data_IF_917894776292
#
_entry.id   IF_917894776292
#
_cell.length_a   1.000
_cell.length_b   1.000
_cell.length_c   1.000
_cell.angle_alpha   90.00
_cell.angle_beta   90.00
_cell.angle_gamma   90.00
#
_symmetry.space_group_name_H-M   'P 1'
#
loop_
_entity.id
_entity.type
_entity.pdbx_description
1 polymer ?
#
# COMPACT_ATOMS: atom_id res chain seq x y z
N UNK A 1 37.65 -19.95 -4.27
CA UNK A 1 36.63 -18.99 -3.95
C UNK A 1 36.20 -17.57 -4.99
N UNK A 2 35.86 -18.05 -5.92
CA UNK A 2 35.54 -17.03 -7.01
C UNK A 2 34.97 -16.13 -6.29
N UNK A 3 35.70 -14.78 -6.85
CA UNK A 3 35.00 -13.41 -5.82
C UNK A 3 33.77 -12.93 -6.58
N UNK A 4 32.62 -12.88 -6.01
CA UNK A 4 30.99 -12.45 -6.18
C UNK A 4 31.60 -11.17 -7.26
N UNK A 5 32.22 -10.53 -7.44
CA UNK A 5 32.36 -9.29 -8.11
C UNK A 5 32.86 -9.46 -9.57
N UNK A 6 34.00 -10.78 -9.46
CA UNK A 6 34.20 -11.08 -11.20
C UNK A 6 33.18 -12.05 -11.56
N UNK A 7 32.17 -12.45 -10.81
CA UNK A 7 31.28 -12.95 -11.53
C UNK A 7 29.90 -12.09 -12.18
N UNK A 8 30.00 -10.84 -11.20
CA UNK A 8 28.76 -10.05 -11.66
C UNK A 8 29.41 -9.17 -12.76
N UNK A 9 31.01 -9.10 -12.93
CA UNK A 9 31.32 -8.14 -13.98
C UNK A 9 30.91 -8.94 -15.02
N UNK A 10 31.71 -10.30 -15.24
CA UNK A 10 31.15 -10.97 -16.01
C UNK A 10 29.82 -11.13 -16.84
N UNK A 11 28.58 -11.28 -15.65
CA UNK A 11 27.08 -10.97 -16.55
C UNK A 11 26.67 -9.83 -16.55
N UNK A 12 27.43 -8.50 -16.45
CA UNK A 12 27.42 -7.29 -17.25
C UNK A 12 27.85 -7.45 -18.33
N UNK A 13 29.24 -7.77 -18.46
CA UNK A 13 29.87 -8.12 -20.17
C UNK A 13 28.87 -8.69 -20.74
N UNK A 14 28.57 -10.15 -20.27
CA UNK A 14 27.32 -10.66 -21.10
C UNK A 14 25.96 -10.07 -21.48
N UNK A 15 25.58 -9.62 -20.48
CA UNK A 15 24.49 -8.78 -20.59
C UNK A 15 24.67 -7.80 -21.83
N UNK A 16 25.51 -6.99 -22.08
CA UNK A 16 26.15 -5.77 -22.46
C UNK A 16 25.88 -5.99 -24.12
N UNK A 17 26.66 -7.68 -24.32
CA UNK A 17 26.57 -7.77 -25.52
C UNK A 17 25.30 -8.83 -26.11
N UNK A 18 24.52 -8.94 -25.17
CA UNK A 18 22.99 -9.78 -25.42
C UNK A 18 22.07 -9.06 -26.29
N UNK A 19 21.48 -9.90 -26.93
CA UNK A 19 19.80 -8.90 -27.73
C UNK A 19 19.16 -9.08 -26.15
N UNK A 20 18.12 -7.65 -26.37
CA UNK A 20 17.22 -7.38 -25.47
C UNK A 20 16.19 -8.87 -25.39
N UNK A 21 16.07 -9.41 -26.25
CA UNK A 21 15.23 -10.73 -26.02
C UNK A 21 15.82 -11.85 -25.07
N UNK A 22 17.14 -12.06 -25.39
CA UNK A 22 17.59 -12.60 -24.35
C UNK A 22 17.93 -12.71 -22.78
N UNK A 23 18.26 -11.21 -22.70
CA UNK A 23 18.27 -10.12 -21.49
C UNK A 23 16.60 -10.45 -21.10
N UNK A 24 15.64 -10.52 -21.45
CA UNK A 24 14.36 -10.72 -21.03
C UNK A 24 13.92 -12.24 -20.32
N UNK A 25 14.27 -12.92 -22.06
CA UNK A 25 14.38 -14.23 -20.86
C UNK A 25 15.27 -14.47 -20.07
N UNK A 26 16.46 -14.24 -19.57
CA UNK A 26 17.68 -14.31 -18.32
C UNK A 26 16.62 -14.42 -17.33
N UNK A 27 16.45 -12.24 -17.40
CA UNK A 27 15.27 -12.51 -16.07
C UNK A 27 14.16 -12.93 -15.35
N UNK A 28 13.20 -13.46 -16.99
CA UNK A 28 12.20 -14.64 -16.61
C UNK A 28 12.68 -15.52 -15.70
N UNK A 29 13.69 -16.34 -16.14
CA UNK A 29 14.28 -17.41 -15.69
C UNK A 29 14.82 -17.25 -14.56
N UNK A 30 15.77 -16.11 -14.09
CA UNK A 30 16.40 -15.87 -12.41
C UNK A 30 15.14 -15.56 -11.58
N UNK A 31 13.94 -15.10 -12.30
CA UNK A 31 12.54 -14.40 -11.66
C UNK A 31 11.96 -15.46 -11.00
N UNK A 32 11.46 -16.62 -12.29
CA UNK A 32 10.67 -18.10 -11.73
C UNK A 32 11.43 -19.07 -10.98
N UNK A 33 13.07 -19.10 -10.98
CA UNK A 33 13.81 -20.12 -10.14
C UNK A 33 13.68 -19.33 -8.70
N UNK A 34 13.40 -17.74 -8.29
CA UNK A 34 13.99 -17.16 -7.51
C UNK A 34 12.54 -17.76 -6.39
N UNK A 35 11.49 -17.76 -7.58
CA UNK A 35 9.55 -17.53 -6.58
C UNK A 35 9.49 -18.94 -6.00
N UNK A 36 10.05 -19.93 -7.09
CA UNK A 36 9.79 -21.40 -6.98
C UNK A 36 10.57 -21.64 -5.78
N UNK A 37 11.88 -21.84 -5.58
CA UNK A 37 12.73 -21.67 -4.19
C UNK A 37 12.69 -21.63 -3.05
N UNK A 38 13.34 -21.97 -1.95
CA UNK A 38 13.64 -21.72 -0.17
C UNK A 38 14.72 -21.05 -1.03
N UNK A 39 14.93 -19.38 -0.01
CA UNK A 39 16.64 -19.16 -0.26
C UNK A 39 16.88 -18.31 0.69
N UNK A 40 18.03 -18.39 1.30
CA UNK A 40 18.32 -17.62 2.33
C UNK A 40 18.50 -15.87 1.95
N UNK A 41 18.50 -14.93 3.17
CA UNK A 41 18.49 -13.90 2.76
C UNK A 41 19.76 -13.34 1.75
N UNK A 42 21.04 -14.34 1.93
CA UNK A 42 21.77 -13.74 0.99
C UNK A 42 22.33 -13.95 -0.72
N UNK A 43 21.22 -15.46 -0.18
CA UNK A 43 20.63 -16.07 -1.86
C UNK A 43 20.01 -15.10 -2.59
N UNK A 44 18.89 -14.63 -1.71
CA UNK A 44 17.83 -13.57 -2.09
C UNK A 44 18.38 -12.81 -2.59
N UNK A 45 19.62 -11.72 -2.25
CA UNK A 45 20.17 -10.60 -2.37
C UNK A 45 21.08 -10.77 -3.25
N UNK A 46 21.59 -11.83 -3.53
CA UNK A 46 21.87 -11.76 -5.29
C UNK A 46 21.69 -12.22 -6.09
N UNK A 47 20.16 -13.15 -6.09
CA UNK A 47 19.12 -13.11 -7.36
C UNK A 47 18.68 -11.08 -7.39
N UNK A 48 18.62 -10.69 -6.22
CA UNK A 48 18.63 -9.41 -6.49
C UNK A 48 19.58 -8.33 -7.65
N UNK A 49 20.62 -8.52 -7.23
CA UNK A 49 21.46 -7.87 -7.86
C UNK A 49 21.59 -8.24 -9.87
N UNK A 50 21.85 -9.52 -9.84
CA UNK A 50 21.35 -10.74 -11.11
C UNK A 50 20.19 -9.45 -11.81
N UNK A 51 18.46 -9.71 -11.00
CA UNK A 51 17.79 -8.80 -11.43
C UNK A 51 17.69 -7.51 -11.98
N UNK A 52 18.81 -6.50 -10.92
CA UNK A 52 18.75 -5.32 -10.72
C UNK A 52 19.60 -5.33 -12.06
N UNK A 53 20.65 -5.76 -12.56
CA UNK A 53 20.71 -5.36 -14.05
C UNK A 53 20.34 -5.95 -14.87
N UNK A 54 19.96 -6.97 -14.90
CA UNK A 54 18.84 -7.61 -16.10
C UNK A 54 17.59 -6.31 -16.47
N UNK A 55 17.48 -5.56 -15.90
CA UNK A 55 16.10 -4.38 -15.66
C UNK A 55 16.54 -3.11 -15.45
N UNK A 56 17.91 -3.20 -16.47
CA UNK A 56 18.57 -1.77 -17.05
C UNK A 56 18.00 -1.17 -17.92
N UNK A 57 17.53 -0.24 -18.13
CA UNK A 57 16.83 -0.03 -19.64
C UNK A 57 15.76 -1.08 -20.06
N UNK A 58 15.07 -2.17 -19.89
CA UNK A 58 13.93 -2.52 -20.47
C UNK A 58 12.45 -1.67 -20.20
N UNK A 59 11.57 -1.77 -21.17
CA UNK A 59 10.51 -1.36 -21.37
C UNK A 59 9.22 -1.10 -19.60
N UNK A 60 8.98 -0.62 -20.23
CA UNK A 60 7.62 -0.47 -19.00
C UNK A 60 7.11 -1.44 -18.54
N UNK A 61 6.34 -1.67 -19.41
CA UNK A 61 5.46 -3.44 -19.74
C UNK A 61 6.29 -4.89 -18.87
N UNK A 62 7.41 -4.66 -19.55
CA UNK A 62 8.54 -5.96 -18.71
C UNK A 62 8.79 -5.45 -17.17
N UNK A 63 8.95 -3.74 -16.90
CA UNK A 63 9.01 -4.17 -15.46
C UNK A 63 8.02 -4.13 -14.41
N UNK A 64 6.28 -4.03 -15.34
CA UNK A 64 5.09 -4.08 -14.84
C UNK A 64 5.29 -5.73 -14.58
N UNK A 65 5.34 -6.27 -15.49
CA UNK A 65 5.52 -7.96 -15.48
C UNK A 65 6.46 -8.69 -14.24
N UNK A 66 7.41 -7.99 -14.24
CA UNK A 66 8.33 -8.12 -13.41
C UNK A 66 7.45 -7.75 -12.14
N UNK A 67 6.98 -7.00 -11.47
CA UNK A 67 6.39 -6.10 -10.63
C UNK A 67 5.42 -7.10 -10.29
N UNK A 68 4.56 -7.96 -10.85
CA UNK A 68 3.51 -8.50 -10.86
C UNK A 68 4.02 -9.92 -10.24
N UNK A 69 4.73 -10.49 -10.55
CA UNK A 69 5.66 -11.50 -10.33
C UNK A 69 6.01 -11.78 -8.82
N UNK A 70 6.72 -10.47 -8.69
CA UNK A 70 7.45 -10.16 -7.36
C UNK A 70 6.50 -9.58 -6.35
N UNK A 71 5.21 -9.37 -6.28
CA UNK A 71 4.73 -8.85 -5.29
C UNK A 71 3.76 -9.93 -4.12
N UNK A 72 4.01 -10.89 -4.44
CA UNK A 72 3.48 -11.62 -4.10
C UNK A 72 4.30 -12.72 -3.45
N UNK A 73 5.40 -12.39 -3.91
CA UNK A 73 6.96 -13.31 -3.52
C UNK A 73 7.50 -12.98 -2.22
N UNK A 74 7.34 -13.87 -0.80
CA UNK A 74 8.50 -13.84 -0.11
C UNK A 74 9.70 -13.76 -0.18
N UNK A 75 10.22 -14.26 -1.21
CA UNK A 75 11.49 -14.24 -1.72
C UNK A 75 11.82 -12.89 -2.30
N UNK A 76 11.34 -12.17 -2.47
CA UNK A 76 11.47 -10.57 -3.13
C UNK A 76 12.45 -10.01 -3.00
N UNK A 77 13.26 -9.77 -3.21
CA UNK A 77 14.77 -8.69 -3.51
C UNK A 77 14.22 -7.56 -2.69
N UNK A 78 14.94 -6.59 -1.65
CA UNK A 78 13.88 -5.70 -0.56
C UNK A 78 14.59 -4.49 -1.90
N UNK A 79 15.62 -4.99 -2.13
CA UNK A 79 15.98 -3.31 -3.09
C UNK A 79 15.44 -3.19 -3.78
N UNK A 80 15.14 -4.07 -5.01
CA UNK A 80 14.53 -4.16 -6.28
C UNK A 80 13.19 -4.07 -5.99
N UNK A 81 12.56 -4.65 -4.92
CA UNK A 81 11.13 -4.20 -4.09
C UNK A 81 10.93 -3.07 -4.14
N UNK A 82 11.63 -2.59 -3.03
CA UNK A 82 12.00 -0.82 -3.07
C UNK A 82 11.94 0.36 -4.41
N UNK A 83 13.08 -0.20 -5.26
CA UNK A 83 12.96 0.42 -6.87
C UNK A 83 11.84 0.40 -7.92
N UNK A 84 11.39 -1.02 -7.63
CA UNK A 84 9.71 -0.89 -8.24
C UNK A 84 8.33 -0.38 -7.55
N UNK A 85 8.27 -0.19 -6.10
CA UNK A 85 7.96 0.34 -5.35
C UNK A 85 7.38 2.07 -5.56
N UNK A 86 8.95 2.75 -6.24
CA UNK A 86 8.96 3.98 -6.42
C UNK A 86 8.96 4.50 -7.92
N UNK A 87 8.66 3.41 -8.60
CA UNK A 87 8.36 3.40 -10.30
C UNK A 87 7.50 4.63 -10.83
N UNK A 88 7.63 5.33 -11.92
CA UNK A 88 7.30 6.41 -11.74
C UNK A 88 5.89 6.00 -12.37
N UNK A 89 5.82 4.88 -13.28
CA UNK A 89 4.40 4.06 -13.49
C UNK A 89 3.94 3.14 -12.68
N UNK A 90 2.66 3.91 -12.49
CA UNK A 90 1.94 3.48 -11.50
C UNK A 90 1.37 1.41 -11.49
N UNK A 91 1.76 0.75 -12.54
CA UNK A 91 1.54 -0.24 -13.80
C UNK A 91 2.89 -0.82 -13.19
N UNK A 92 4.02 -0.51 -13.20
CA UNK A 92 4.80 -0.85 -11.89
C UNK A 92 5.30 -1.29 -10.64
N UNK A 93 4.44 0.06 -10.19
CA UNK A 93 4.98 0.74 -8.61
C UNK A 93 3.50 -0.22 -7.74
N UNK A 94 2.37 -0.06 -8.54
CA UNK A 94 1.13 -0.75 -8.01
C UNK A 94 0.93 -1.46 -7.64
N UNK A 95 1.19 -3.35 -8.57
CA UNK A 95 1.38 -4.59 -8.17
C UNK A 95 2.44 -4.48 -6.67
N UNK A 96 3.18 -3.56 -6.39
CA UNK A 96 4.00 -4.05 -5.43
C UNK A 96 3.79 -3.42 -3.97
N UNK A 97 3.46 -1.91 -4.35
CA UNK A 97 2.46 -1.19 -3.42
C UNK A 97 1.42 -2.01 -2.34
N UNK A 98 0.46 -2.61 -3.21
CA UNK A 98 -0.55 -3.23 -3.11
C UNK A 98 -0.47 -4.45 -2.11
N UNK A 99 0.14 -5.39 -3.01
CA UNK A 99 0.27 -6.75 -2.53
C UNK A 99 1.67 -7.29 -1.49
N UNK A 100 3.09 -5.93 -1.69
CA UNK A 100 4.24 -6.78 -1.51
C UNK A 100 4.23 -7.04 0.13
N UNK A 101 4.68 -7.85 0.96
CA UNK A 101 5.02 -8.37 2.51
C UNK A 101 6.10 -7.80 2.72
N UNK A 102 7.04 -7.84 1.42
CA UNK A 102 8.54 -7.44 2.24
C UNK A 102 8.49 -6.09 2.33
N UNK A 103 7.62 -4.96 2.14
CA UNK A 103 7.59 -3.50 2.10
C UNK A 103 7.43 -3.01 4.11
N UNK A 104 8.34 -2.79 4.39
CA UNK A 104 8.15 -2.06 5.97
C UNK A 104 7.05 -0.94 6.21
N UNK A 105 6.67 -1.29 7.15
CA UNK A 105 6.19 0.81 7.49
C UNK A 105 6.89 1.71 7.39
N UNK A 106 7.65 1.99 7.70
CA UNK A 106 8.68 3.15 7.67
C UNK A 106 9.05 3.13 6.04
N UNK A 107 9.42 2.44 5.26
CA UNK A 107 9.24 2.46 3.92
C UNK A 107 7.84 2.89 3.15
N UNK A 108 6.70 2.16 3.83
CA UNK A 108 5.30 2.60 3.31
C UNK A 108 5.02 3.94 3.85
N UNK A 109 5.54 4.83 4.59
CA UNK A 109 5.01 5.88 5.30
C UNK A 109 6.18 7.53 4.51
N UNK A 110 7.45 6.98 3.87
CA UNK A 110 8.30 7.84 3.10
C UNK A 110 7.72 7.46 1.67
N UNK A 111 7.08 6.22 1.37
CA UNK A 111 6.64 6.67 -0.08
C UNK A 111 5.27 6.93 0.15
N UNK A 112 4.22 7.23 0.58
CA UNK A 112 3.47 7.75 0.59
C UNK A 112 3.28 9.09 1.09
N UNK A 113 4.40 9.97 1.92
CA UNK A 113 4.99 11.07 1.72
C UNK A 113 5.65 11.33 0.55
N UNK A 114 5.72 11.30 -0.42
CA UNK A 114 6.50 11.68 -1.85
C UNK A 114 5.96 11.42 -2.83
N UNK A 115 5.26 10.24 -2.69
CA UNK A 115 4.57 10.10 -4.16
C UNK A 115 3.39 10.51 -4.57
N UNK A 116 3.22 10.22 -6.45
CA UNK A 116 1.39 10.63 -6.33
C UNK A 116 0.54 10.29 -5.95
N UNK A 117 -0.71 10.41 -5.94
CA UNK A 117 -1.79 9.83 -5.36
C UNK A 117 -2.40 8.15 -6.08
N UNK A 118 -1.37 8.12 -7.52
CA UNK A 118 -1.79 6.86 -7.33
C UNK A 118 -1.17 6.11 -6.81
N UNK A 119 0.06 6.19 -6.31
CA UNK A 119 0.51 5.33 -5.55
C UNK A 119 -0.10 5.39 -3.99
N UNK A 120 -0.37 6.32 -3.26
CA UNK A 120 -1.42 6.17 -2.30
C UNK A 120 -2.28 5.65 -2.14
N UNK A 121 -3.36 5.97 -3.36
CA UNK A 121 -4.38 4.39 -4.04
C UNK A 121 -4.06 3.66 -3.95
N UNK A 122 -2.83 3.08 -4.63
CA UNK A 122 -2.63 1.64 -4.21
C UNK A 122 -1.84 1.46 -2.79
N UNK A 123 -1.35 2.26 -1.53
CA UNK A 123 -1.03 1.91 -0.77
C UNK A 123 -2.64 1.75 -0.05
N UNK A 124 -3.66 2.48 -0.07
CA UNK A 124 -4.56 2.31 0.51
C UNK A 124 -5.40 0.81 0.22
N UNK A 125 -5.39 0.36 -1.02
CA UNK A 125 -5.77 -1.08 -1.19
C UNK A 125 -5.02 -1.99 -0.74
N UNK A 126 -3.96 -2.72 0.18
CA UNK A 126 -3.26 -3.32 1.00
C UNK A 126 -4.69 -3.91 1.83
N UNK A 127 -4.26 -5.09 1.85
CA UNK A 127 -4.95 -6.32 2.98
C UNK A 127 -5.11 -5.68 4.52
N UNK A 128 -3.71 -4.65 4.56
CA UNK A 128 -3.67 -4.46 6.15
C UNK A 128 -2.45 -2.83 5.69
N UNK A 129 -3.19 -1.95 6.30
CA UNK A 129 -2.68 -0.66 6.30
C UNK A 129 -2.39 -0.55 7.62
N UNK A 130 -1.60 0.00 8.18
CA UNK A 130 -1.17 0.41 9.68
C UNK A 130 -1.50 1.22 10.46
N UNK A 131 -1.39 1.86 11.56
CA UNK A 131 -1.51 4.01 11.81
C UNK A 131 -0.60 4.36 10.87
N UNK A 132 0.69 3.98 10.94
CA UNK A 132 1.18 5.50 11.05
C UNK A 132 1.39 5.77 9.46
N UNK A 133 1.16 4.60 8.57
CA UNK A 133 0.67 4.61 7.11
C UNK A 133 -0.93 5.22 6.65
N UNK A 134 -2.02 4.81 7.55
CA UNK A 134 -3.38 5.59 7.23
C UNK A 134 -2.63 7.24 7.89
N UNK A 135 -1.91 7.07 8.72
CA UNK A 135 -2.00 9.28 9.02
C UNK A 135 -1.61 9.72 8.37
N UNK A 136 -0.31 9.35 7.66
CA UNK A 136 -0.02 10.51 6.27
C UNK A 136 -1.26 9.96 5.47
N UNK A 137 -1.44 9.02 5.06
CA UNK A 137 -2.44 8.71 3.79
C UNK A 137 -3.62 9.78 3.97
N UNK A 138 -4.52 9.84 4.99
CA UNK A 138 -5.08 10.56 5.41
C UNK A 138 -5.22 12.34 5.57
N UNK A 139 -3.66 12.59 5.81
CA UNK A 139 -3.24 13.80 5.15
C UNK A 139 -3.33 14.18 3.83
N UNK A 140 -2.35 13.64 3.17
CA UNK A 140 -1.89 13.72 2.04
C UNK A 140 -2.80 12.91 0.38
N UNK A 141 -3.46 12.47 0.97
CA UNK A 141 -4.74 11.40 -0.07
C UNK A 141 -5.61 12.63 -0.57
N UNK A 142 -5.95 12.66 -1.73
CA UNK A 142 -7.21 12.88 -2.62
C UNK A 142 -8.43 11.99 -1.75
N UNK A 143 -9.63 12.55 -2.35
CA UNK A 143 -10.64 11.95 -2.25
C UNK A 143 -10.76 10.19 -2.60
N UNK A 144 -10.30 10.23 -3.47
CA UNK A 144 -10.23 8.90 -3.76
C UNK A 144 -9.77 8.17 -3.08
N UNK A 145 -8.18 8.25 -2.28
CA UNK A 145 -7.79 7.61 -1.59
C UNK A 145 -8.50 7.67 -0.52
N UNK A 146 -8.78 8.51 0.42
CA UNK A 146 -10.11 8.67 1.27
C UNK A 146 -11.03 7.73 1.28
N UNK A 147 -12.10 7.31 0.06
CA UNK A 147 -12.91 6.27 0.14
C UNK A 147 -12.22 5.01 0.14
N UNK A 148 -11.01 4.90 -0.44
CA UNK A 148 -10.43 3.43 -0.37
C UNK A 148 -10.34 3.31 1.14
N UNK A 149 -9.55 4.25 1.86
CA UNK A 149 -9.44 4.03 3.08
C UNK A 149 -10.41 3.61 4.03
N UNK A 150 -11.07 4.55 4.04
CA UNK A 150 -12.71 4.13 4.60
C UNK A 150 -12.93 2.87 4.17
N UNK A 151 -13.24 2.70 3.78
CA UNK A 151 -14.21 1.27 2.66
C UNK A 151 -12.82 -0.08 3.35
N UNK A 152 -11.78 0.61 3.34
CA UNK A 152 -10.93 -0.65 3.74
C UNK A 152 -10.84 -0.93 5.30
N UNK A 153 -11.40 -2.52 5.30
CA UNK A 153 -11.92 -3.00 6.99
C UNK A 153 -10.19 -3.30 7.42
N UNK A 154 -9.35 -3.33 6.71
CA UNK A 154 -7.45 -3.61 6.99
C UNK A 154 -6.88 -2.60 7.25
N UNK A 155 -7.55 -1.21 7.20
CA UNK A 155 -6.91 -0.36 7.41
C UNK A 155 -7.12 0.00 8.66
N UNK A 156 -5.89 0.32 9.51
CA UNK A 156 -5.94 1.02 11.34
C UNK A 156 -5.69 2.07 11.39
N UNK A 157 -7.12 2.81 12.21
CA UNK A 157 -6.80 4.04 12.00
C UNK A 157 -6.37 4.63 13.87
N UNK A 158 -5.00 5.71 13.74
CA UNK A 158 -5.11 6.07 15.30
C UNK A 158 -6.25 6.99 15.26
N UNK A 159 -5.93 7.75 16.74
CA UNK A 159 -7.11 8.62 16.71
C UNK A 159 -7.03 9.90 16.22
N UNK A 160 -5.94 10.47 15.91
CA UNK A 160 -5.50 11.39 14.77
C UNK A 160 -5.83 11.16 13.45
N UNK A 161 -6.10 9.85 13.19
CA UNK A 161 -6.78 9.69 11.67
C UNK A 161 -7.70 9.52 11.76
N UNK A 162 -9.01 9.14 12.36
CA UNK A 162 -10.03 9.08 12.69
C UNK A 162 -10.48 10.88 12.51
N UNK A 163 -10.02 11.39 13.27
CA UNK A 163 -10.23 12.90 13.27
C UNK A 163 -9.97 14.19 12.12
N UNK A 164 -9.23 13.59 11.24
CA UNK A 164 -8.73 14.18 10.23
C UNK A 164 -9.70 13.36 9.26
N UNK A 165 -10.13 12.12 9.15
CA UNK A 165 -11.01 11.83 7.87
C UNK A 165 -12.71 12.77 8.44
N UNK A 166 -12.81 13.09 9.81
CA UNK A 166 -14.16 13.67 10.40
C UNK A 166 -13.94 14.85 9.26
N UNK A 167 -12.84 15.39 9.92
CA UNK A 167 -12.99 16.80 8.77
C UNK A 167 -12.98 16.80 7.45
N UNK A 168 -12.02 15.95 7.29
CA UNK A 168 -12.31 15.82 5.83
C UNK A 168 -13.66 15.15 4.99
N UNK A 169 -14.37 14.74 5.84
CA UNK A 169 -15.65 13.98 5.51
C UNK A 169 -16.80 15.63 5.08
N UNK A 170 -16.24 16.60 5.58
CA UNK A 170 -17.33 17.98 5.45
C UNK A 170 -17.65 17.87 3.65
N UNK A 171 -19.14 17.73 3.78
CA UNK A 171 -19.64 17.83 2.24
C UNK A 171 -19.43 16.37 1.49
N UNK A 172 -19.01 15.24 2.05
CA UNK A 172 -18.84 14.08 1.48
C UNK A 172 -19.45 12.96 2.36
N UNK A 173 -20.80 12.90 1.78
CA UNK A 173 -21.80 12.18 2.22
C UNK A 173 -21.35 10.43 2.33
N UNK A 174 -20.76 10.20 1.26
CA UNK A 174 -20.45 8.91 1.01
C UNK A 174 -19.02 8.67 1.69
N UNK A 175 -18.01 9.43 2.35
CA UNK A 175 -17.06 9.18 3.38
C UNK A 175 -17.51 9.14 4.95
N UNK A 176 -18.89 9.88 5.21
CA UNK A 176 -19.84 9.95 6.29
C UNK A 176 -19.87 8.88 6.54
N UNK A 177 -21.01 8.38 5.36
CA UNK A 177 -21.48 6.80 5.76
C UNK A 177 -20.70 5.21 6.01
N UNK A 178 -19.30 5.88 4.92
CA UNK A 178 -18.97 4.47 4.98
C UNK A 178 -18.00 4.42 6.51
N UNK A 179 -17.38 5.48 6.88
CA UNK A 179 -16.28 5.82 8.44
C UNK A 179 -17.73 5.38 9.48
N UNK A 180 -19.18 5.74 9.30
CA UNK A 180 -19.97 5.80 10.48
C UNK A 180 -20.51 4.02 10.27
N UNK A 181 -19.95 3.33 9.30
CA UNK A 181 -20.78 1.77 9.24
C UNK A 181 -19.05 0.93 9.17
N UNK A 182 -17.95 1.54 10.23
CA UNK A 182 -16.51 0.92 10.41
C UNK A 182 -17.06 0.14 11.67
N UNK A 183 -16.69 -1.24 11.73
CA UNK A 183 -17.00 -1.80 13.22
C UNK A 183 -16.04 -0.93 14.55
N UNK A 184 -14.65 -0.47 13.90
CA UNK A 184 -13.46 -0.21 14.60
C UNK A 184 -13.41 1.00 15.12
N UNK A 185 -14.58 1.85 14.58
CA UNK A 185 -14.68 3.15 14.86
C UNK A 185 -15.25 3.46 16.27
N UNK A 186 -14.40 4.53 17.24
CA UNK A 186 -14.68 4.55 18.94
C UNK A 186 -16.06 5.14 18.53
N UNK A 187 -16.37 4.74 19.63
CA UNK A 187 -17.82 5.57 19.95
C UNK A 187 -18.02 7.26 20.32
N UNK A 188 -16.67 7.61 21.11
CA UNK A 188 -16.37 9.07 21.34
C UNK A 188 -16.54 9.56 19.52
N UNK A 189 -15.77 9.15 18.83
CA UNK A 189 -15.30 9.17 17.09
C UNK A 189 -16.86 9.20 16.44
N UNK A 190 -17.12 8.32 16.80
CA UNK A 190 -18.70 8.11 16.00
C UNK A 190 -19.55 9.48 16.56
N UNK A 191 -19.72 9.55 17.65
CA UNK A 191 -20.74 10.71 18.16
C UNK A 191 -19.97 12.17 17.28
N UNK A 192 -18.16 12.60 17.13
CA UNK A 192 -18.17 13.44 16.13
C UNK A 192 -18.40 13.65 15.10
N UNK A 193 -18.41 12.55 14.71
CA UNK A 193 -18.62 12.40 12.81
C UNK A 193 -20.44 12.33 12.83
N UNK A 194 -21.07 11.86 13.62
CA UNK A 194 -22.88 12.41 13.62
C UNK A 194 -23.00 13.56 14.38
N UNK A 195 -21.96 14.37 14.91
CA UNK A 195 -22.37 15.94 14.87
C UNK A 195 -22.04 16.77 13.94
N UNK A 196 -21.36 16.48 12.71
CA UNK A 196 -21.20 17.02 11.55
C UNK A 196 -21.78 16.42 10.47
N UNK A 197 -22.01 15.54 10.51
CA UNK A 197 -22.63 14.96 9.47
C UNK A 197 -24.08 15.36 8.83
N UNK A 198 -24.43 15.83 7.83
CA UNK A 198 -25.88 16.16 7.13
C UNK A 198 -27.19 15.67 8.44
N UNK A 199 -27.95 16.38 8.12
CA UNK A 199 -29.00 15.63 8.71
C UNK A 199 -29.71 14.47 7.72
N UNK A 200 -29.26 14.32 6.65
CA UNK A 200 -29.95 13.16 6.16
C UNK A 200 -28.92 11.64 6.57
N UNK A 201 -27.33 12.24 6.60
CA UNK A 201 -26.22 10.99 6.52
C UNK A 201 -26.61 10.63 8.27
N UNK A 202 -26.58 11.54 9.08
CA UNK A 202 -27.15 11.44 10.35
C UNK A 202 -28.31 10.54 10.21
N UNK A 203 -29.82 10.69 9.75
CA UNK A 203 -30.60 10.15 9.92
C UNK A 203 -30.39 8.73 9.32
N UNK A 204 -29.78 8.48 8.61
CA UNK A 204 -29.29 7.28 7.88
C UNK A 204 -28.27 6.43 9.03
N UNK A 205 -27.34 6.80 9.23
CA UNK A 205 -26.07 6.43 10.26
C UNK A 205 -26.95 6.06 11.64
N UNK A 206 -27.60 6.78 12.35
CA UNK A 206 -28.81 6.29 13.37
C UNK A 206 -29.38 5.07 13.23
N UNK A 207 -30.02 5.15 12.44
CA UNK A 207 -31.22 3.91 12.00
C UNK A 207 -30.12 2.80 11.72
N UNK A 208 -29.30 2.58 11.05
CA UNK A 208 -27.92 1.50 11.13
C UNK A 208 -27.15 0.99 12.31
N UNK A 209 -27.18 1.91 13.13
CA UNK A 209 -26.70 1.50 14.49
C UNK A 209 -27.28 2.55 15.75
N UNK A 210 -28.43 2.05 16.28
CA UNK A 210 -29.52 2.35 17.03
C UNK A 210 -29.39 2.72 18.33
N UNK A 211 -27.67 2.15 18.73
CA UNK A 211 -27.50 1.57 19.73
C UNK A 211 -26.29 3.00 20.29
N UNK A 212 -26.18 3.36 19.12
CA UNK A 212 -25.08 4.95 19.27
C UNK A 212 -26.08 6.31 20.21
N UNK A 213 -27.50 5.95 20.21
CA UNK A 213 -28.63 6.82 20.52
C UNK A 213 -28.96 7.06 21.80
N UNK A 214 -28.51 5.77 22.80
CA UNK A 214 -28.99 5.94 23.75
C UNK A 214 -27.84 6.68 25.10
N UNK A 215 -26.49 6.90 24.45
CA UNK A 215 -25.91 7.84 25.27
C UNK A 215 -26.33 9.31 25.84
N UNK A 216 -27.70 9.32 25.06
CA UNK A 216 -28.30 11.27 25.52
C UNK A 216 -29.71 10.81 26.72
N UNK A 217 -30.59 9.63 26.81
CA UNK A 217 -31.34 9.31 27.60
C UNK A 217 -30.82 9.27 29.40
N UNK A 218 -29.46 9.00 29.41
CA UNK A 218 -29.00 8.58 30.57
C UNK A 218 -28.54 9.70 31.43
N UNK A 219 -28.27 11.00 30.61
CA UNK A 219 -28.05 12.20 31.72
C UNK A 219 -29.31 13.20 31.44
N UNK A 220 -30.38 12.90 31.15
CA UNK A 220 -31.74 13.70 31.62
C UNK A 220 -32.53 13.16 32.86
N UNK A 221 -31.81 11.77 33.42
CA UNK A 221 -32.74 11.17 34.88
C UNK A 221 -31.82 12.08 36.14
N UNK A 222 -30.92 12.81 36.23
CA UNK A 222 -30.79 13.12 37.88
C UNK A 222 -30.43 14.21 37.94
N UNK A 223 -31.42 15.23 38.20
CA UNK A 223 -31.86 15.98 38.48
C UNK A 223 -33.07 15.98 39.90
#
# INVERSE_FOLDING_TARGET
MTDSASLLKELDESISRGSDEGRLRALWHATDVLIAGQYSEQDIWTFGEVIDRLTRGIEVAARAELARRLAHSKNAPIDSVKRLAVDASIDVAGPILRHSTRLDTPTLVSIASTESQQHLLAISKRELVAEPVTDVLVVAGNQEVLHSLAGNAGARFSQFGFLRMIERSEHDSFLVETLGNRVDIPRHIFQQLIAKASDEARKKLLQERPEAEIGRASCRERV
#
